data_IF_855427583871
#
_entry.id   IF_855427583871
#
_cell.length_a   1.000
_cell.length_b   1.000
_cell.length_c   1.000
_cell.angle_alpha   90.00
_cell.angle_beta   90.00
_cell.angle_gamma   90.00
#
_symmetry.space_group_name_H-M   'P 1'
#
loop_
_entity.id
_entity.type
_entity.pdbx_description
1 polymer ?
#
# COMPACT_ATOMS: atom_id res chain seq x y z
N UNK A 1 18.98 -19.85 1.37
CA UNK A 1 17.78 -19.52 0.68
C UNK A 1 17.36 -18.00 0.74
N UNK A 2 16.74 -17.28 0.37
CA UNK A 2 16.18 -15.95 0.43
C UNK A 2 15.15 -15.67 -0.27
N UNK A 3 14.53 -14.90 -0.28
CA UNK A 3 13.40 -13.79 -1.26
C UNK A 3 14.00 -12.31 -1.41
N UNK A 4 13.55 -12.82 -3.08
CA UNK A 4 13.47 -11.67 -3.69
C UNK A 4 12.70 -10.80 -4.27
N UNK A 5 12.40 -9.43 -4.84
CA UNK A 5 11.21 -8.59 -5.41
C UNK A 5 11.91 -9.35 -6.94
N UNK A 6 10.83 -10.04 -7.67
CA UNK A 6 11.23 -10.58 -8.98
C UNK A 6 10.22 -9.17 -9.96
N UNK A 7 9.38 -9.02 -9.82
CA UNK A 7 8.63 -7.70 -10.46
C UNK A 7 8.31 -7.18 -9.95
N UNK A 8 7.41 -5.71 -10.40
CA UNK A 8 6.47 -4.91 -10.01
C UNK A 8 5.26 -4.66 -11.24
N UNK A 9 4.12 -4.02 -10.55
CA UNK A 9 3.26 -2.94 -11.50
C UNK A 9 2.28 -2.30 -10.96
N UNK A 10 1.24 -2.00 -11.52
CA UNK A 10 0.96 -0.82 -10.93
C UNK A 10 -1.09 -0.67 -12.22
N UNK A 11 -1.59 -0.25 -11.33
CA UNK A 11 -2.77 0.49 -12.00
C UNK A 11 -3.30 1.36 -11.13
N UNK A 12 -3.74 2.40 -12.01
CA UNK A 12 -4.35 3.92 -11.27
C UNK A 12 -5.42 3.91 -12.30
N UNK A 13 -6.81 4.08 -11.97
CA UNK A 13 -7.92 4.38 -12.60
C UNK A 13 -8.10 5.94 -13.43
N UNK A 14 -8.39 5.96 -14.22
CA UNK A 14 -8.55 6.80 -15.68
C UNK A 14 -9.36 8.01 -14.96
N UNK A 15 -10.38 8.44 -14.00
CA UNK A 15 -10.29 9.38 -13.58
C UNK A 15 -9.37 10.22 -13.03
N UNK A 16 -9.78 11.30 -12.95
CA UNK A 16 -8.86 12.76 -12.07
C UNK A 16 -9.92 12.82 -11.48
N UNK A 17 -9.76 13.35 -9.94
CA UNK A 17 -10.37 14.32 -8.90
C UNK A 17 -9.22 15.44 -8.43
N UNK A 18 -9.91 16.22 -9.01
CA UNK A 18 -8.59 17.52 -8.65
C UNK A 18 -8.76 17.99 -7.19
N UNK A 19 -7.98 19.26 -7.02
CA UNK A 19 -8.06 19.64 -5.48
C UNK A 19 -9.71 20.77 -6.02
N UNK A 20 -9.57 21.87 -7.61
CA UNK A 20 -10.22 22.47 -7.66
C UNK A 20 -11.84 21.55 -7.97
N UNK A 21 -12.02 20.34 -8.53
CA UNK A 21 -13.02 19.07 -7.82
C UNK A 21 -14.05 19.33 -6.54
N UNK A 22 -12.76 19.47 -5.60
CA UNK A 22 -13.04 19.26 -4.30
C UNK A 22 -13.60 20.22 -3.31
N UNK A 23 -13.51 21.97 -4.13
CA UNK A 23 -13.41 23.10 -4.28
C UNK A 23 -15.38 23.23 -4.27
N UNK A 24 -15.37 22.32 -5.59
CA UNK A 24 -17.20 22.36 -6.04
C UNK A 24 -17.93 21.28 -4.66
N UNK A 25 -17.10 20.57 -4.05
CA UNK A 25 -17.99 19.67 -3.30
C UNK A 25 -18.27 19.95 -1.99
N UNK A 26 -17.00 20.32 -1.66
CA UNK A 26 -16.71 20.95 -0.03
C UNK A 26 -16.07 22.14 0.38
N UNK A 27 -16.31 22.47 1.70
CA UNK A 27 -15.54 23.59 1.77
C UNK A 27 -13.94 23.98 2.24
N UNK A 28 -13.23 24.20 0.79
CA UNK A 28 -12.08 23.88 0.93
C UNK A 28 -11.23 24.73 0.18
N UNK A 29 -9.82 24.54 0.17
CA UNK A 29 -9.46 25.45 -1.25
C UNK A 29 -7.75 24.26 -1.74
N UNK A 30 -7.49 24.57 -2.64
CA UNK A 30 -6.15 23.84 -3.37
C UNK A 30 -4.86 24.25 -2.44
N UNK A 31 -4.86 25.66 -1.98
CA UNK A 31 -3.96 25.83 -0.96
C UNK A 31 -3.44 24.84 0.29
N UNK A 32 -4.99 25.36 0.81
CA UNK A 32 -5.28 24.72 1.83
C UNK A 32 -4.92 23.25 1.69
N UNK A 33 -5.43 22.28 1.22
CA UNK A 33 -5.19 20.88 1.10
C UNK A 33 -3.78 20.38 0.55
N UNK A 34 -3.51 21.04 -0.45
CA UNK A 34 -1.83 21.27 -0.90
C UNK A 34 -0.85 21.32 0.02
N UNK A 35 -1.07 22.36 1.41
CA UNK A 35 0.01 23.06 2.43
C UNK A 35 -0.32 22.06 3.49
N UNK A 36 -1.62 20.83 3.20
CA UNK A 36 -1.64 20.26 4.66
C UNK A 36 -1.30 18.81 4.80
N UNK A 37 -1.21 18.33 3.27
CA UNK A 37 -1.44 16.89 2.86
C UNK A 37 -0.31 16.86 1.80
N UNK A 38 -0.30 17.87 1.17
CA UNK A 38 0.82 17.64 -0.23
C UNK A 38 0.35 16.92 -1.69
N UNK A 39 -1.74 16.77 -1.24
CA UNK A 39 -2.02 16.36 -2.46
C UNK A 39 -2.64 17.38 -3.37
N UNK A 40 -2.72 17.06 -4.77
CA UNK A 40 -3.08 17.82 -5.59
C UNK A 40 -4.29 17.07 -6.59
N UNK A 41 -4.13 15.79 -6.51
CA UNK A 41 -5.10 15.25 -7.32
C UNK A 41 -5.40 13.46 -6.99
N UNK A 42 -6.45 13.10 -7.06
CA UNK A 42 -6.33 11.82 -6.79
C UNK A 42 -7.13 10.99 -7.64
N UNK A 43 -7.35 9.40 -7.72
CA UNK A 43 -7.58 8.71 -9.10
C UNK A 43 -8.78 8.71 -8.28
N UNK A 44 -9.95 8.29 -8.99
CA UNK A 44 -11.44 8.14 -8.82
C UNK A 44 -11.79 6.43 -10.00
N UNK A 45 -11.86 5.51 -9.49
CA UNK A 45 -12.36 4.09 -9.89
C UNK A 45 -13.85 4.77 -10.58
N UNK A 46 -13.65 4.12 -11.70
CA UNK A 46 -14.87 3.62 -12.17
C UNK A 46 -15.74 2.59 -11.73
N UNK A 47 -17.07 2.68 -12.19
CA UNK A 47 -18.32 1.95 -11.16
C UNK A 47 -17.55 0.24 -11.53
N UNK A 48 -17.19 -0.41 -12.42
CA UNK A 48 -16.70 -1.38 -13.21
C UNK A 48 -15.08 -1.50 -12.57
N UNK A 49 -15.11 -1.20 -11.67
CA UNK A 49 -13.47 -0.97 -11.33
C UNK A 49 -13.21 -1.48 -9.63
N UNK A 50 -13.00 -2.73 -9.50
CA UNK A 50 -13.53 -3.09 -8.44
C UNK A 50 -11.51 -3.42 -7.85
N UNK A 51 -11.31 -3.60 -6.74
CA UNK A 51 -10.39 -3.89 -6.22
C UNK A 51 -9.80 -5.26 -6.60
N UNK A 52 -10.74 -6.54 -7.14
CA UNK A 52 -9.99 -7.38 -8.02
C UNK A 52 -9.79 -7.09 -9.38
N UNK A 53 -10.64 -6.21 -10.07
CA UNK A 53 -10.27 -5.91 -11.60
C UNK A 53 -8.96 -5.09 -11.62
N UNK A 54 -8.80 -3.82 -10.34
CA UNK A 54 -7.24 -2.85 -10.55
C UNK A 54 -6.34 -4.12 -9.81
N UNK A 55 -6.40 -4.71 -8.96
CA UNK A 55 -5.52 -5.64 -9.07
C UNK A 55 -5.29 -6.53 -9.48
N UNK A 56 -5.80 -7.69 -10.08
CA UNK A 56 -5.18 -7.86 -11.41
C UNK A 56 -4.68 -7.13 -12.71
N UNK A 57 -4.80 -5.91 -12.98
CA UNK A 57 -4.70 -5.43 -13.87
C UNK A 57 -2.21 -4.91 -13.47
N UNK A 58 -2.76 -4.82 -11.90
CA UNK A 58 -1.47 -4.56 -11.84
C UNK A 58 -0.58 -5.62 -11.97
N UNK A 59 -1.49 -6.68 -11.19
CA UNK A 59 -0.55 -8.08 -10.95
C UNK A 59 -0.05 -8.60 -12.94
N UNK A 60 -0.49 -8.27 -14.12
CA UNK A 60 -0.56 -8.67 -15.27
C UNK A 60 1.07 -8.01 -15.19
N UNK A 61 0.98 -6.54 -14.73
CA UNK A 61 2.69 -6.22 -15.11
C UNK A 61 3.40 -6.64 -14.22
N UNK A 62 3.47 -6.65 -13.32
CA UNK A 62 4.07 -7.80 -12.01
C UNK A 62 4.68 -8.97 -12.77
N UNK A 63 4.06 -9.62 -13.21
CA UNK A 63 4.37 -11.15 -13.86
C UNK A 63 5.05 -11.11 -14.91
N UNK A 64 4.75 -9.85 -16.37
CA UNK A 64 5.97 -9.59 -17.37
C UNK A 64 6.88 -9.17 -16.79
N UNK A 65 6.95 -8.29 -15.66
CA UNK A 65 8.14 -7.39 -15.35
C UNK A 65 9.01 -8.89 -14.13
N UNK A 66 8.20 -9.58 -13.54
CA UNK A 66 9.22 -10.51 -13.59
C UNK A 66 10.15 -12.34 -14.43
N UNK A 67 9.04 -11.70 -15.64
CA UNK A 67 9.23 -13.19 -16.57
C UNK A 67 8.67 -14.55 -16.29
N UNK A 68 7.44 -14.27 -15.45
CA UNK A 68 6.68 -15.37 -14.76
C UNK A 68 5.14 -15.70 -15.77
N UNK A 69 4.79 -17.09 -16.12
CA UNK A 69 3.62 -17.34 -16.31
C UNK A 69 2.82 -17.68 -15.39
N UNK A 70 1.83 -17.55 -15.44
CA UNK A 70 0.52 -17.20 -14.52
C UNK A 70 0.33 -18.55 -13.90
N UNK A 71 0.65 -19.81 -14.53
CA UNK A 71 0.88 -21.09 -13.95
C UNK A 71 2.06 -20.75 -13.07
N UNK A 72 2.89 -20.70 -13.03
CA UNK A 72 4.26 -20.27 -11.75
C UNK A 72 3.97 -19.60 -10.43
N UNK A 73 2.58 -19.33 -10.36
CA UNK A 73 2.56 -18.60 -9.02
C UNK A 73 1.95 -19.60 -7.91
N UNK A 74 2.41 -19.94 -7.00
CA UNK A 74 2.06 -20.33 -6.24
C UNK A 74 0.50 -20.45 -5.15
N UNK A 75 0.64 -18.68 -4.55
CA UNK A 75 0.20 -18.40 -3.81
C UNK A 75 -0.39 -16.79 -4.35
N UNK A 76 -1.23 -16.15 -3.88
CA UNK A 76 -2.01 -15.18 -4.74
C UNK A 76 -2.53 -14.36 -2.85
N UNK A 77 -1.95 -13.16 -2.48
CA UNK A 77 -2.22 -12.24 -1.60
C UNK A 77 -2.55 -11.29 -1.84
N UNK A 78 -3.95 -10.89 -1.79
CA UNK A 78 -4.75 -9.64 -1.90
C UNK A 78 -4.97 -8.77 -0.73
N UNK A 79 -4.10 -7.93 -0.08
CA UNK A 79 -4.33 -6.62 0.74
C UNK A 79 -5.62 -5.86 0.61
N UNK A 80 -6.36 -5.89 0.98
CA UNK A 80 -7.92 -4.77 0.89
C UNK A 80 -8.50 -4.87 2.00
N UNK A 81 -9.41 -3.42 1.83
CA UNK A 81 -10.40 -3.16 2.54
C UNK A 81 -11.65 -2.90 1.78
N UNK A 82 -11.58 -2.94 0.86
CA UNK A 82 -12.54 -2.80 -0.35
C UNK A 82 -13.00 -3.93 -1.18
N UNK A 83 -13.00 -5.03 -0.81
CA UNK A 83 -13.70 -6.41 -1.30
C UNK A 83 -14.81 -6.23 -1.57
N UNK A 84 -15.19 -6.41 -2.67
CA UNK A 84 -16.97 -6.66 -3.37
C UNK A 84 -17.32 -7.59 -2.46
N UNK A 85 -16.82 -9.12 -2.37
CA UNK A 85 -17.60 -10.26 -2.11
C UNK A 85 -17.39 -10.23 -0.45
N UNK A 86 -17.75 -10.99 0.53
CA UNK A 86 -17.16 -11.80 1.75
C UNK A 86 -16.73 -13.05 1.61
N UNK A 87 -16.82 -13.43 0.13
CA UNK A 87 -16.50 -14.87 -0.52
C UNK A 87 -16.72 -14.59 -1.88
N UNK A 88 -16.22 -15.30 -3.52
CA UNK A 88 -15.02 -15.15 -2.71
C UNK A 88 -14.07 -14.34 -2.73
N UNK A 89 -13.04 -14.28 -2.16
CA UNK A 89 -11.74 -13.22 -1.86
C UNK A 89 -11.80 -12.54 -3.21
N UNK A 90 -10.84 -11.52 -3.04
CA UNK A 90 -10.39 -10.81 -3.73
C UNK A 90 -9.40 -11.47 -4.66
N UNK A 91 -8.32 -11.88 -3.77
CA UNK A 91 -6.88 -12.87 -4.97
C UNK A 91 -8.08 -13.99 -5.44
N UNK A 92 -8.98 -14.55 -4.91
CA UNK A 92 -9.37 -15.50 -5.94
C UNK A 92 -10.19 -15.06 -7.41
N UNK A 93 -10.49 -13.75 -6.99
CA UNK A 93 -10.69 -13.02 -8.30
C UNK A 93 -9.58 -12.81 -8.90
N UNK A 94 -8.99 -12.25 -8.32
CA UNK A 94 -7.41 -11.87 -9.40
C UNK A 94 -6.70 -13.10 -10.33
N UNK A 95 -6.83 -14.23 -9.19
CA UNK A 95 -6.01 -15.52 -9.73
C UNK A 95 -6.84 -15.85 -10.96
N UNK A 96 -8.31 -15.80 -11.09
CA UNK A 96 -9.38 -15.91 -12.04
C UNK A 96 -9.09 -15.07 -13.11
N UNK A 97 -8.92 -13.77 -13.08
CA UNK A 97 -8.53 -13.20 -13.91
C UNK A 97 -7.16 -13.24 -14.63
N UNK A 98 -6.26 -13.75 -14.06
CA UNK A 98 -5.15 -14.01 -14.49
C UNK A 98 -4.88 -15.33 -14.84
N UNK A 99 -5.91 -16.40 -14.89
CA UNK A 99 -5.93 -17.85 -15.54
C UNK A 99 -5.13 -18.59 -14.89
N UNK A 100 -4.53 -17.89 -13.58
CA UNK A 100 -4.29 -19.16 -12.26
C UNK A 100 -4.95 -19.87 -11.52
N UNK A 101 -4.70 -21.21 -11.96
CA UNK A 101 -6.10 -22.42 -11.70
C UNK A 101 -5.84 -23.12 -10.84
N UNK A 102 -4.35 -22.55 -9.80
CA UNK A 102 -4.22 -23.44 -8.45
C UNK A 102 -3.34 -22.75 -8.35
N UNK A 103 -3.48 -21.74 -6.64
CA UNK A 103 -3.23 -21.04 -6.21
C UNK A 103 -4.10 -21.40 -4.58
N UNK A 104 -3.22 -21.22 -3.76
CA UNK A 104 -3.50 -20.69 -2.21
C UNK A 104 -3.83 -19.57 -2.75
N UNK A 105 -5.35 -18.61 -2.23
CA UNK A 105 -5.29 -17.30 -2.60
C UNK A 105 -6.60 -16.65 -1.50
N UNK A 106 -6.03 -16.06 -0.93
CA UNK A 106 -7.10 -15.23 0.36
C UNK A 106 -6.28 -13.69 0.50
N UNK A 107 -7.52 -13.03 0.58
CA UNK A 107 -7.39 -11.58 1.32
C UNK A 107 -6.89 -11.36 2.70
N UNK A 108 -5.96 -10.08 2.52
CA UNK A 108 -5.63 -10.21 4.26
C UNK A 108 -6.03 -8.47 4.24
N UNK A 109 -6.48 -8.44 5.64
CA UNK A 109 -7.00 -7.24 6.16
C UNK A 109 -6.26 -6.32 7.12
N UNK A 110 -5.06 -5.32 6.98
CA UNK A 110 -4.16 -4.83 7.87
C UNK A 110 -4.49 -3.31 7.50
N UNK A 111 -5.31 -2.97 6.81
CA UNK A 111 -5.75 -1.07 6.34
C UNK A 111 -4.63 -0.82 5.32
N UNK A 112 -4.30 0.34 5.76
CA UNK A 112 -2.95 0.90 4.91
C UNK A 112 -1.45 0.59 5.32
N UNK A 113 -1.65 -0.85 6.01
CA UNK A 113 -0.34 -1.64 6.31
C UNK A 113 -0.47 -3.22 5.75
N UNK A 114 -1.97 -3.10 4.73
CA UNK A 114 -2.06 -4.29 4.36
C UNK A 114 -0.63 -4.84 3.27
N UNK A 115 -0.13 -4.16 2.58
CA UNK A 115 0.53 -4.77 1.68
C UNK A 115 2.37 -5.08 2.10
N UNK A 116 2.93 -4.15 3.61
CA UNK A 116 3.97 -4.76 3.81
C UNK A 116 3.25 -6.30 5.01
N UNK A 117 2.08 -6.17 5.45
CA UNK A 117 2.34 -7.59 6.36
C UNK A 117 1.89 -8.64 4.96
N UNK A 118 1.19 -8.38 3.97
CA UNK A 118 1.22 -9.54 2.90
C UNK A 118 2.63 -9.34 2.52
N UNK A 119 3.43 -8.67 2.66
CA UNK A 119 4.97 -8.96 2.22
C UNK A 119 5.41 -10.14 3.02
N UNK A 120 5.14 -9.32 4.58
CA UNK A 120 5.97 -10.24 5.71
C UNK A 120 5.34 -11.90 5.26
N UNK A 121 4.03 -12.02 5.15
CA UNK A 121 3.30 -13.16 5.09
C UNK A 121 4.36 -14.31 3.83
N UNK A 122 4.22 -13.57 2.65
CA UNK A 122 4.70 -14.27 1.44
C UNK A 122 6.46 -14.49 1.60
N UNK A 123 6.83 -13.56 2.44
CA UNK A 123 8.32 -14.12 3.07
C UNK A 123 8.55 -14.80 3.61
N UNK A 124 7.49 -15.15 4.61
CA UNK A 124 7.88 -16.43 5.55
C UNK A 124 7.54 -17.89 5.03
N UNK A 125 5.90 -17.42 4.25
CA UNK A 125 5.92 -18.62 3.20
C UNK A 125 6.93 -19.59 2.56
N UNK A 126 7.46 -18.47 1.81
CA UNK A 126 8.53 -19.04 1.06
C UNK A 126 9.98 -19.26 1.81
N UNK A 127 10.35 -18.92 2.93
CA UNK A 127 11.09 -19.11 4.02
C UNK A 127 10.94 -20.82 4.46
N UNK A 128 9.50 -20.96 4.68
CA UNK A 128 9.09 -22.09 5.05
C UNK A 128 9.22 -22.98 4.17
N UNK A 129 9.21 -22.73 2.66
CA UNK A 129 9.25 -23.97 1.39
C UNK A 129 7.88 -24.26 1.56
N UNK A 130 6.96 -23.15 1.77
CA UNK A 130 5.54 -23.49 1.37
C UNK A 130 5.26 -22.79 -0.27
N UNK A 131 5.83 -21.71 -0.77
CA UNK A 131 6.29 -21.27 -1.91
C UNK A 131 7.02 -21.26 -2.36
N UNK A 132 7.37 -21.11 -4.02
CA UNK A 132 8.48 -20.32 -4.36
C UNK A 132 8.07 -19.00 -4.85
N UNK A 133 6.75 -18.46 -5.47
CA UNK A 133 6.56 -17.21 -5.90
C UNK A 133 5.54 -17.04 -5.79
N UNK A 134 5.20 -15.55 -5.07
CA UNK A 134 3.60 -15.03 -4.64
C UNK A 134 3.72 -14.01 -4.66
N UNK A 135 2.90 -13.82 -5.26
CA UNK A 135 1.82 -12.71 -5.90
C UNK A 135 1.43 -11.79 -4.98
N UNK A 136 1.60 -10.56 -4.67
CA UNK A 136 1.14 -9.89 -3.35
C UNK A 136 0.60 -8.31 -4.42
N UNK A 137 -0.66 -8.27 -3.85
CA UNK A 137 -1.40 -7.36 -4.69
C UNK A 137 -1.69 -6.47 -2.91
N UNK A 138 -1.58 -4.92 -3.27
CA UNK A 138 -2.45 -3.79 -2.54
C UNK A 138 -3.21 -3.31 -3.34
N UNK A 139 -4.69 -3.44 -3.07
CA UNK A 139 -5.74 -2.26 -4.03
C UNK A 139 -6.99 -2.36 -3.07
N UNK A 140 -6.80 -1.00 -3.00
CA UNK A 140 -8.39 -0.20 -2.22
C UNK A 140 -8.66 0.94 -3.48
N UNK A 141 -10.12 0.94 -2.53
CA UNK A 141 -11.59 2.27 -3.22
C UNK A 141 -11.45 2.64 -2.41
N UNK A 142 -10.70 3.06 -1.63
CA UNK A 142 -11.43 4.12 -0.83
C UNK A 142 -11.97 5.79 -0.48
N UNK A 143 -12.08 6.34 -1.95
CA UNK A 143 -12.95 7.11 -2.45
C UNK A 143 -14.33 6.93 -2.46
N UNK A 144 -14.85 5.61 -2.51
CA UNK A 144 -16.58 4.94 -2.08
C UNK A 144 -16.78 4.99 -0.67
N UNK A 145 -15.51 4.77 0.01
CA UNK A 145 -15.73 4.53 1.71
C UNK A 145 -15.92 6.37 2.44
N UNK A 146 -15.59 7.25 1.58
CA UNK A 146 -15.25 8.58 2.49
C UNK A 146 -16.99 9.31 1.98
N UNK A 147 -17.65 9.87 2.91
CA UNK A 147 -18.54 10.52 3.02
C UNK A 147 -18.34 11.66 2.15
N UNK A 148 -19.35 12.44 1.24
CA UNK A 148 -19.19 13.19 0.19
C UNK A 148 -19.24 14.39 0.68
N UNK A 149 -19.63 14.69 2.18
CA UNK A 149 -20.04 16.22 2.78
C UNK A 149 -18.47 16.35 4.00
N UNK A 150 -17.91 14.90 4.23
CA UNK A 150 -16.40 15.71 5.17
C UNK A 150 -15.35 15.81 4.43
N UNK A 151 -15.14 16.88 4.22
CA UNK A 151 -13.77 17.37 4.04
C UNK A 151 -12.38 17.02 4.48
N UNK A 152 -12.30 16.13 5.66
CA UNK A 152 -11.72 15.67 6.38
C UNK A 152 -10.88 14.08 5.70
N UNK A 153 -11.74 13.52 5.26
CA UNK A 153 -11.70 12.60 4.36
C UNK A 153 -11.55 12.57 2.98
N UNK A 154 -12.56 12.87 2.53
CA UNK A 154 -12.64 13.00 1.16
C UNK A 154 -11.34 13.94 0.37
N UNK A 155 -10.71 14.42 0.55
CA UNK A 155 -9.74 15.55 -0.14
C UNK A 155 -8.27 14.46 0.31
N UNK A 156 -8.21 13.66 0.86
CA UNK A 156 -7.37 12.32 0.95
C UNK A 156 -7.38 11.35 0.15
N UNK A 157 -7.95 10.52 0.21
CA UNK A 157 -8.58 9.49 -0.59
C UNK A 157 -8.11 9.17 -1.87
N UNK A 158 -7.51 8.46 -2.67
CA UNK A 158 -7.74 8.03 -3.96
C UNK A 158 -7.56 6.13 -4.25
N UNK A 159 -8.19 6.28 -5.01
CA UNK A 159 -8.08 4.34 -5.70
C UNK A 159 -7.12 4.21 -6.51
N UNK A 160 -7.06 2.77 -6.48
CA UNK A 160 -5.38 2.25 -7.35
C UNK A 160 -5.42 0.52 -6.31
N UNK A 161 -4.29 0.02 -7.47
CA UNK A 161 -3.50 -1.22 -7.28
C UNK A 161 -2.44 -1.00 -7.06
N UNK A 162 -1.33 -1.60 -6.25
CA UNK A 162 -0.09 -2.20 -6.90
C UNK A 162 0.12 -4.01 -6.39
N UNK A 163 1.33 -4.23 -7.25
CA UNK A 163 1.46 -5.72 -7.37
C UNK A 163 3.25 -6.28 -6.96
N UNK A 164 3.48 -6.75 -6.45
CA UNK A 164 4.61 -7.26 -6.66
C UNK A 164 4.98 -8.98 -6.68
N UNK A 165 5.53 -9.71 -7.35
CA UNK A 165 5.72 -10.91 -7.14
C UNK A 165 7.40 -11.07 -6.21
N UNK A 166 6.97 -11.62 -5.55
CA UNK A 166 7.95 -12.23 -4.51
C UNK A 166 8.34 -13.61 -4.49
N UNK A 167 9.86 -13.71 -4.87
CA UNK A 167 10.23 -15.32 -5.61
C UNK A 167 11.39 -15.72 -4.37
N UNK A 168 11.61 -17.04 -4.90
CA UNK A 168 12.74 -17.66 -4.22
C UNK A 168 13.95 -17.22 -4.70
N UNK A 169 15.08 -17.43 -3.63
CA UNK A 169 16.53 -16.47 -4.43
C UNK A 169 17.63 -17.40 -4.03
N UNK A 170 18.84 -17.18 -4.74
CA UNK A 170 20.29 -17.78 -4.22
C UNK A 170 20.75 -16.34 -3.40
N UNK A 171 20.63 -15.05 -4.15
CA UNK A 171 20.77 -13.79 -3.34
C UNK A 171 19.84 -13.47 -2.73
N UNK A 172 20.46 -12.72 -1.50
CA UNK A 172 19.26 -11.85 -0.26
C UNK A 172 19.13 -10.77 -1.33
N UNK A 173 17.27 -10.93 -1.08
CA UNK A 173 17.14 -9.55 -1.73
C UNK A 173 16.32 -8.93 -0.26
N UNK A 174 15.36 -10.52 0.62
CA UNK A 174 14.70 -9.27 1.76
C UNK A 174 15.60 -9.24 2.72
N UNK A 175 16.03 -8.43 3.30
CA UNK A 175 16.74 -8.16 4.72
C UNK A 175 16.38 -8.37 5.88
N UNK A 176 14.98 -8.00 6.22
CA UNK A 176 14.39 -7.76 6.95
C UNK A 176 12.97 -7.44 6.87
N UNK A 177 12.09 -8.15 8.05
CA UNK A 177 10.75 -7.65 7.46
C UNK A 177 10.09 -7.24 9.82
N UNK A 178 9.54 -6.88 9.45
CA UNK A 178 8.88 -6.33 11.00
C UNK A 178 7.42 -6.02 10.84
N UNK A 179 6.35 -6.41 11.46
CA UNK A 179 4.99 -5.83 11.77
C UNK A 179 4.34 -6.20 13.16
N UNK A 180 3.63 -4.95 13.18
CA UNK A 180 3.33 -5.18 14.59
C UNK A 180 1.95 -4.35 14.26
N UNK A 181 0.88 -4.13 15.75
CA UNK A 181 -0.44 -3.48 15.66
C UNK A 181 -0.73 -2.82 17.42
N UNK A 182 -1.36 -1.83 17.49
CA UNK A 182 -1.38 -1.05 18.81
C UNK A 182 -3.07 -1.46 18.94
N UNK A 183 -3.90 -2.58 19.25
CA UNK A 183 -5.63 -2.52 19.14
C UNK A 183 -6.16 -1.90 19.97
N UNK A 184 -5.88 -0.60 20.57
CA UNK A 184 -6.64 0.15 21.72
C UNK A 184 -7.05 1.34 21.02
N UNK A 185 -6.09 1.48 20.16
CA UNK A 185 -6.28 2.78 19.14
C UNK A 185 -7.19 3.08 17.51
N UNK A 186 -7.98 1.52 17.93
CA UNK A 186 -9.31 1.80 16.56
C UNK A 186 -10.41 2.24 16.28
N UNK A 187 -10.42 3.28 17.16
CA UNK A 187 -11.30 4.86 17.52
C UNK A 187 -11.11 5.45 16.63
N UNK A 188 -9.74 6.15 16.61
CA UNK A 188 -8.89 6.45 15.90
C UNK A 188 -9.11 6.75 14.09
N UNK A 189 -9.20 5.87 13.88
CA UNK A 189 -9.34 5.51 12.31
C UNK A 189 -9.74 4.25 11.94
N UNK A 190 -11.01 4.40 11.64
CA UNK A 190 -11.75 3.17 11.54
C UNK A 190 -13.10 3.06 10.05
N UNK A 191 -12.90 1.87 9.31
CA UNK A 191 -14.13 1.58 8.30
C UNK A 191 -14.89 0.31 8.94
N UNK A 192 -16.30 0.82 9.28
CA UNK A 192 -17.30 -0.06 9.62
C UNK A 192 -17.70 -1.32 8.46
N UNK A 193 -18.08 -1.49 8.80
CA UNK A 193 -18.67 -3.21 7.74
C UNK A 193 -19.96 -2.84 7.35
N UNK A 194 -20.83 -2.11 6.44
CA UNK A 194 -22.10 -2.18 6.25
C UNK A 194 -22.94 -3.39 6.76
N UNK A 195 -23.73 -3.07 7.72
CA UNK A 195 -24.67 -3.86 8.22
C UNK A 195 -25.81 -4.37 7.35
N UNK A 196 -26.23 -5.25 6.84
CA UNK A 196 -27.51 -6.15 6.40
C UNK A 196 -28.75 -5.14 7.20
N UNK A 197 -29.52 -4.36 6.41
CA UNK A 197 -30.59 -4.01 6.39
C UNK A 197 -30.01 -2.25 7.41
N UNK A 198 -28.88 -2.10 7.37
CA UNK A 198 -28.72 -0.38 7.79
C UNK A 198 -28.44 0.30 6.99
N UNK A 199 -28.52 1.56 6.77
CA UNK A 199 -28.35 2.24 5.97
C UNK A 199 -26.62 2.22 5.67
N UNK A 200 -26.22 2.45 3.93
CA UNK A 200 -25.05 2.75 3.61
C UNK A 200 -24.18 3.65 4.54
N UNK A 201 -24.87 4.68 4.62
CA UNK A 201 -23.95 5.82 5.33
C UNK A 201 -23.81 6.11 6.70
N UNK A 202 -24.02 4.27 7.46
CA UNK A 202 -23.73 4.41 8.90
C UNK A 202 -21.86 3.64 8.77
N UNK A 203 -21.75 3.47 7.64
CA UNK A 203 -20.58 2.91 7.03
C UNK A 203 -18.98 3.77 6.50
N UNK A 204 -19.70 5.27 6.69
CA UNK A 204 -18.46 6.41 6.15
C UNK A 204 -17.04 5.81 7.05
N UNK A 205 -16.29 6.00 6.50
CA UNK A 205 -14.49 6.33 6.94
C UNK A 205 -14.81 7.27 7.78
N UNK A 206 -14.27 7.05 9.16
CA UNK A 206 -14.02 7.72 10.11
C UNK A 206 -12.20 7.65 10.53
N UNK A 207 -11.75 9.21 10.99
CA UNK A 207 -10.67 9.84 11.21
C UNK A 207 -10.61 11.12 12.29
N UNK A 208 -9.87 10.49 13.18
CA UNK A 208 -9.13 12.09 13.93
C UNK A 208 -7.93 12.31 13.57
N UNK A 209 -7.60 12.61 12.17
CA UNK A 209 -6.64 13.19 11.46
C UNK A 209 -5.55 13.46 12.62
N UNK A 210 -5.31 14.52 13.39
CA UNK A 210 -4.72 15.18 14.13
C UNK A 210 -4.05 14.00 15.22
N UNK A 211 -4.49 13.23 15.88
CA UNK A 211 -4.61 12.56 16.71
C UNK A 211 -3.76 11.09 16.07
N UNK A 212 -4.08 10.98 14.84
CA UNK A 212 -3.75 9.59 13.71
C UNK A 212 -1.93 10.28 13.32
N UNK A 213 -1.83 11.30 12.22
CA UNK A 213 -1.16 11.99 12.59
C UNK A 213 0.10 12.11 13.58
N UNK A 214 -0.25 12.18 15.04
CA UNK A 214 0.70 12.53 15.92
C UNK A 214 0.92 10.84 16.22
N UNK A 215 0.16 9.79 16.65
CA UNK A 215 0.83 8.35 16.61
C UNK A 215 1.41 7.71 15.24
N UNK A 216 1.12 8.42 13.73
CA UNK A 216 2.20 8.12 12.87
C UNK A 216 4.00 8.71 12.83
N UNK A 217 3.31 9.60 13.26
CA UNK A 217 4.60 10.16 13.28
C UNK A 217 5.93 9.44 14.49
N UNK A 218 5.28 8.99 15.76
CA UNK A 218 6.26 8.24 16.71
C UNK A 218 6.25 6.90 16.51
N UNK A 219 5.32 6.38 15.67
CA UNK A 219 5.49 4.53 15.96
C UNK A 219 6.07 4.70 14.66
N UNK A 220 6.03 5.36 12.74
CA UNK A 220 7.67 5.01 12.19
C UNK A 220 8.26 5.25 12.67
N UNK A 221 9.02 6.43 13.35
CA UNK A 221 10.01 6.21 13.91
C UNK A 221 10.99 5.49 14.81
N UNK A 222 9.89 4.64 15.09
CA UNK A 222 10.59 3.22 16.18
C UNK A 222 10.20 2.16 15.19
N UNK A 223 9.34 1.99 14.17
CA UNK A 223 9.37 1.25 13.22
C UNK A 223 10.63 1.22 11.98
N UNK A 224 11.16 2.53 11.65
CA UNK A 224 12.40 2.33 10.80
C UNK A 224 13.37 1.72 11.12
N UNK A 225 13.84 2.52 13.00
CA UNK A 225 14.65 2.09 13.58
C UNK A 225 14.88 0.65 13.98
N UNK A 226 13.91 -0.25 14.47
CA UNK A 226 13.64 -1.40 14.49
C UNK A 226 14.09 -2.57 13.21
N UNK A 227 13.43 -1.67 12.09
CA UNK A 227 13.63 -2.73 10.83
C UNK A 227 14.86 -2.77 10.29
N UNK A 228 15.75 -1.50 10.78
CA UNK A 228 17.29 -1.45 10.29
C UNK A 228 18.14 -2.38 11.20
N UNK A 229 17.73 -2.26 12.47
CA UNK A 229 18.61 -2.64 13.78
C UNK A 229 18.52 -4.38 13.49
N UNK A 230 16.94 -4.96 12.79
CA UNK A 230 16.84 -6.08 12.14
C UNK A 230 17.55 -6.83 10.94
N UNK A 231 17.73 -5.67 10.08
CA UNK A 231 18.59 -5.54 9.02
C UNK A 231 20.23 -5.97 9.22
N UNK A 232 20.55 -5.67 10.43
CA UNK A 232 21.73 -5.31 10.61
C UNK A 232 22.46 -4.04 9.61
N UNK A 233 21.66 -2.93 9.54
CA UNK A 233 21.63 -1.56 8.81
C UNK A 233 21.29 -0.61 9.60
N UNK A 234 22.14 0.51 8.86
CA UNK A 234 21.91 2.04 9.25
C UNK A 234 20.95 2.83 8.35
N UNK A 235 21.03 3.98 8.66
CA UNK A 235 20.16 4.74 7.76
C UNK A 235 21.07 5.37 6.42
N UNK A 236 22.06 5.37 6.98
CA UNK A 236 23.05 5.47 5.59
C UNK A 236 23.65 4.56 4.78
N UNK A 237 23.22 3.59 4.96
CA UNK A 237 22.72 2.05 4.21
C UNK A 237 21.71 2.19 2.95
N UNK A 238 20.73 3.28 3.37
CA UNK A 238 19.71 2.94 2.54
C UNK A 238 19.86 3.91 1.14
N UNK A 239 19.60 3.59 0.30
CA UNK A 239 19.40 3.89 -0.96
C UNK A 239 18.00 5.05 -1.56
N UNK A 240 16.96 4.32 -0.70
CA UNK A 240 15.14 5.40 -0.83
C UNK A 240 14.60 4.43 0.02
N UNK A 241 14.05 5.56 0.57
CA UNK A 241 12.32 5.26 0.98
C UNK A 241 11.45 5.18 0.85
N UNK A 242 10.52 4.32 0.54
CA UNK A 242 9.46 4.04 -0.32
C UNK A 242 8.51 3.89 1.07
N UNK A 243 7.72 4.95 1.17
CA UNK A 243 6.73 4.81 2.89
C UNK A 243 5.48 5.39 1.96
N UNK A 244 4.36 4.65 2.88
CA UNK A 244 3.01 4.85 2.34
C UNK A 244 2.59 6.26 2.34
N UNK A 245 1.80 6.55 1.29
CA UNK A 245 1.79 8.12 0.51
C UNK A 245 0.15 8.22 1.19
N UNK A 246 0.37 8.76 2.62
CA UNK A 246 -0.81 9.03 3.48
C UNK A 246 -0.45 10.49 3.46
N UNK A 247 0.91 11.27 3.82
CA UNK A 247 0.84 12.79 3.88
C UNK A 247 2.03 13.12 3.89
N UNK A 248 2.81 14.35 3.17
CA UNK A 248 3.90 14.63 3.18
C UNK A 248 4.62 15.13 3.90
N UNK A 249 3.72 15.73 4.94
CA UNK A 249 4.23 15.93 6.03
C UNK A 249 4.56 14.66 6.88
N UNK A 250 3.87 13.14 7.50
CA UNK A 250 4.50 12.34 7.83
C UNK A 250 5.62 11.49 6.94
N UNK A 251 5.80 11.79 5.60
CA UNK A 251 6.87 11.16 4.66
C UNK A 251 7.66 11.93 5.56
N UNK A 252 7.78 13.33 5.29
CA UNK A 252 8.88 14.08 5.54
C UNK A 252 9.49 14.11 6.98
N UNK A 253 8.59 13.54 7.70
CA UNK A 253 8.83 13.65 9.14
C UNK A 253 9.88 12.37 9.27
N UNK A 254 9.13 11.41 8.75
CA UNK A 254 10.42 10.53 9.10
C UNK A 254 11.49 10.11 7.99
N UNK A 255 11.54 10.65 6.72
CA UNK A 255 12.67 11.31 6.12
C UNK A 255 13.85 12.09 7.40
N UNK A 256 13.46 12.82 7.92
CA UNK A 256 14.69 13.34 9.14
C UNK A 256 14.45 12.56 9.79
N UNK A 257 14.18 11.71 10.42
CA UNK A 257 14.40 11.03 11.71
C UNK A 257 15.56 9.99 10.95
N UNK A 258 15.44 9.25 9.42
CA UNK A 258 16.64 8.48 8.95
C UNK A 258 17.50 9.59 8.42
N UNK A 259 17.60 10.87 8.56
CA UNK A 259 18.38 11.54 7.78
C UNK A 259 18.73 11.85 6.21
N UNK A 260 17.34 10.95 5.54
CA UNK A 260 17.38 11.56 4.33
C UNK A 260 17.33 12.62 3.56
N UNK A 261 17.80 12.83 2.17
CA UNK A 261 17.13 13.49 1.46
C UNK A 261 16.30 13.40 1.05
N UNK A 262 14.93 14.17 0.22
CA UNK A 262 13.70 14.12 0.10
C UNK A 262 14.24 13.54 -1.14
N UNK A 263 14.89 13.60 -1.83
CA UNK A 263 15.56 13.24 -3.05
C UNK A 263 15.85 11.39 -2.94
N UNK A 264 16.09 10.95 -1.78
CA UNK A 264 16.11 9.54 -1.94
C UNK A 264 14.70 9.10 -1.36
N UNK A 265 13.53 9.71 -1.62
CA UNK A 265 12.17 9.67 -1.20
C UNK A 265 11.18 9.83 -2.00
N UNK A 266 10.65 8.34 -2.51
CA UNK A 266 9.78 7.87 -3.53
C UNK A 266 8.57 8.75 -2.92
N UNK A 267 7.44 10.03 -3.71
CA UNK A 267 6.51 10.36 -3.15
C UNK A 267 5.98 10.44 -4.62
N UNK A 268 4.70 10.12 -4.51
CA UNK A 268 3.49 9.64 -5.51
C UNK A 268 2.35 10.63 -5.25
N UNK A 269 2.60 10.92 -3.79
CA UNK A 269 1.46 11.22 -3.07
C UNK A 269 0.42 12.62 -3.78
N UNK A 270 1.62 13.50 -4.49
CA UNK A 270 0.63 14.85 -5.63
C UNK A 270 -0.36 14.40 -6.58
N UNK A 271 -0.11 13.33 -7.41
CA UNK A 271 -0.71 12.25 -8.58
C UNK A 271 -1.44 11.22 -7.92
N UNK A 272 -2.03 10.46 -6.67
CA UNK A 272 -2.46 9.42 -6.75
C UNK A 272 -3.46 9.77 -5.24
N UNK A 273 -3.07 10.43 -4.04
CA UNK A 273 -4.07 10.41 -3.53
C UNK A 273 -3.27 9.89 -2.28
N UNK A 274 -4.00 9.46 -0.75
CA UNK A 274 -3.64 8.12 0.36
C UNK A 274 -4.42 6.93 -0.80
N UNK A 275 -4.09 6.02 -1.29
CA UNK A 275 -4.54 4.70 -2.16
C UNK A 275 -4.46 3.41 -0.95
N UNK A 276 -4.36 3.97 0.21
CA UNK A 276 -4.21 2.79 1.29
C UNK A 276 -3.21 1.74 1.30
N UNK A 277 -3.55 0.25 1.10
CA UNK A 277 -2.81 -0.64 0.56
C UNK A 277 -1.93 -0.87 -0.48
N UNK A 278 -2.42 0.10 -1.51
CA UNK A 278 -2.00 0.29 -2.93
C UNK A 278 -0.52 0.93 -2.72
N UNK A 279 -0.89 1.79 -1.99
CA UNK A 279 0.56 2.77 -1.70
C UNK A 279 1.65 2.44 -1.81
N UNK A 280 2.21 1.66 -1.27
CA UNK A 280 3.58 1.42 -0.92
C UNK A 280 3.83 0.88 -2.72
N UNK A 281 2.87 -0.12 -2.49
CA UNK A 281 3.54 -1.10 -4.22
C UNK A 281 3.45 -0.13 -5.45
N UNK A 282 2.58 1.04 -5.65
CA UNK A 282 2.39 2.21 -6.44
C UNK A 282 3.41 2.43 -6.95
N UNK A 283 4.27 3.82 -5.52
CA UNK A 283 5.18 4.14 -5.42
C UNK A 283 6.43 3.16 -5.67
N UNK A 284 6.67 1.99 -5.16
CA UNK A 284 7.86 1.07 -5.77
C UNK A 284 7.71 0.83 -6.79
N UNK A 285 7.02 0.53 -7.41
CA UNK A 285 6.31 0.28 -9.27
C UNK A 285 7.01 1.78 -9.61
N UNK A 286 6.62 2.78 -9.39
CA UNK A 286 6.70 4.38 -10.05
C UNK A 286 8.26 4.35 -10.10
N UNK A 287 8.54 4.18 -8.66
CA UNK A 287 10.21 4.60 -8.43
C UNK A 287 11.26 3.83 -9.49
N UNK A 288 10.58 2.44 -9.48
CA UNK A 288 12.04 1.30 -10.79
C UNK A 288 11.44 1.80 -11.83
N UNK A 289 10.18 1.96 -12.52
CA UNK A 289 9.92 2.70 -13.86
C UNK A 289 10.71 4.01 -14.55
N UNK A 290 10.42 4.49 -13.02
CA UNK A 290 11.03 5.98 -13.48
C UNK A 290 12.73 6.21 -13.84
N UNK A 291 13.31 4.98 -13.32
CA UNK A 291 14.81 4.43 -13.25
C UNK A 291 15.42 5.29 -12.46
N UNK A 292 15.01 5.77 -11.33
CA UNK A 292 15.58 5.97 -10.00
C UNK A 292 15.78 5.08 -8.98
N UNK A 293 15.15 3.65 -8.43
CA UNK A 293 15.49 3.18 -8.43
C UNK A 293 16.07 2.04 -9.67
N UNK A 294 16.84 0.92 -8.81
CA UNK A 294 17.73 0.43 -9.96
C UNK A 294 17.85 -1.30 -8.84
N UNK A 295 18.45 -2.32 -9.76
CA UNK A 295 18.72 -3.27 -9.54
C UNK A 295 19.98 -3.22 -8.90
N UNK A 296 20.24 -3.72 -7.07
CA UNK A 296 21.54 -3.60 -6.03
C UNK A 296 21.00 -2.80 -5.15
N UNK A 297 20.45 -1.34 -5.35
CA UNK A 297 19.74 -0.39 -4.24
C UNK A 297 19.09 -1.22 -3.18
N UNK A 298 19.60 -0.59 -2.31
CA UNK A 298 18.80 -1.03 -0.71
C UNK A 298 17.68 0.42 -0.33
N UNK A 299 16.58 -1.04 -0.24
CA UNK A 299 14.84 -0.12 -0.10
C UNK A 299 14.65 -0.19 1.63
N UNK A 300 13.76 1.05 2.12
CA UNK A 300 12.47 0.55 3.26
C UNK A 300 11.68 1.04 2.58
N UNK A 301 10.49 0.00 2.53
CA UNK A 301 9.58 0.26 2.57
C UNK A 301 8.63 0.40 3.62
N UNK A 302 8.03 0.92 4.06
CA UNK A 302 7.00 1.29 5.17
C UNK A 302 5.47 1.84 5.28
N UNK A 303 4.84 1.11 6.19
CA UNK A 303 3.59 1.48 6.01
C UNK A 303 2.87 1.31 7.20
N UNK A 304 1.80 2.53 7.69
CA UNK A 304 0.87 2.72 8.76
C UNK A 304 -0.55 2.94 8.19
N UNK A 305 -1.49 2.74 8.94
CA UNK A 305 -2.97 2.15 8.67
C UNK A 305 -3.67 1.68 10.27
N UNK A 306 -4.94 2.15 10.17
CA UNK A 306 -6.14 1.63 10.79
C UNK A 306 -6.21 0.29 11.50
N UNK A 307 -5.98 0.64 12.88
CA UNK A 307 -5.84 -0.91 13.52
C UNK A 307 -5.59 -0.32 15.35
N UNK A 308 -4.62 0.30 15.57
CA UNK A 308 -3.43 0.99 14.31
C UNK A 308 -2.44 -0.62 14.33
N UNK A 309 -2.19 -0.60 12.80
CA UNK A 309 -1.02 -1.33 12.27
C UNK A 309 -0.08 -0.56 11.48
N UNK A 310 0.95 -1.39 11.62
CA UNK A 310 2.12 -1.25 10.84
C UNK A 310 3.11 -1.88 10.56
N UNK A 311 3.75 -2.00 9.77
CA UNK A 311 4.75 -2.60 9.16
C UNK A 311 5.70 -2.40 7.82
N UNK A 312 6.85 -3.27 8.13
CA UNK A 312 7.58 -2.56 6.79
C UNK A 312 8.44 -3.87 6.31
N UNK A 313 9.41 -3.12 5.14
CA UNK A 313 10.39 -4.81 4.55
C UNK A 313 11.60 -3.95 4.38
N UNK A 314 12.65 -4.11 4.87
CA UNK A 314 14.11 -4.05 4.42
C UNK A 314 14.24 -4.63 2.92
N UNK A 315 14.63 -4.36 1.82
CA UNK A 315 14.85 -4.61 0.75
C UNK A 315 16.14 -4.44 -0.02
N UNK A 316 17.24 -5.42 -0.50
CA UNK A 316 17.88 -5.44 -1.65
C UNK A 316 17.28 -5.60 -3.08
N UNK A 317 16.87 -4.45 -4.09
CA UNK A 317 15.90 -4.62 -4.68
C UNK A 317 16.50 -5.37 -5.95
#
# INVERSE_FOLDING_TARGET
MYTRILGTGSYLPGQIRTNADLERMVETSDEWITERTGIKERRIAAPEETAAFMGAAAARQALEAAGLEPEQIDTVICATTSSEYSFPSSACEIARMLNIKRAMAFDLAAACAGFSYAYSVAHAMIMAGQAQHVLIVGSDLLSRACDPADRTTIILFGDGAGACVLGKSEEQGTLAVYASSDPFSGDLLSLKVPQRGGSPDDAWLYMKGNEVFKRAVTVLAELVTRTLELGGMTADDLDFLVPHQANLRIIAATARKLHLDMSQVIVTLDKQGNTSAASVPLALDEGIRSGRIKRGDVLLLESFGGGFTWGSALVRY
#
